data_IF_274053143697
#
_entry.id   IF_274053143697
#
_cell.length_a   1.000
_cell.length_b   1.000
_cell.length_c   1.000
_cell.angle_alpha   90.00
_cell.angle_beta   90.00
_cell.angle_gamma   90.00
#
_symmetry.space_group_name_H-M   'P 1'
#
loop_
_entity.id
_entity.type
_entity.pdbx_description
1 polymer ?
#
# COMPACT_ATOMS: atom_id res chain seq x y z
N UNK A 1 -2.52 16.46 3.48
CA UNK A 1 -2.60 15.37 3.95
C UNK A 1 -3.43 14.05 3.05
N UNK A 2 -2.32 13.04 2.66
CA UNK A 2 -2.67 12.09 1.27
C UNK A 2 -4.14 11.61 2.17
N UNK A 3 -5.02 11.93 1.13
CA UNK A 3 -6.73 11.48 0.73
C UNK A 3 -7.02 10.16 -0.25
N UNK A 4 -7.50 9.30 -0.42
CA UNK A 4 -7.93 8.81 -1.83
C UNK A 4 -8.29 9.45 -2.91
N UNK A 5 -9.03 10.79 -2.73
CA UNK A 5 -9.29 11.32 -3.61
C UNK A 5 -8.49 11.84 -4.50
N UNK A 6 -6.94 12.54 -3.99
CA UNK A 6 -6.01 12.80 -4.56
C UNK A 6 -5.10 12.07 -5.37
N UNK A 7 -5.60 10.46 -5.22
CA UNK A 7 -4.98 9.39 -6.13
C UNK A 7 -5.58 9.29 -7.33
N UNK A 8 -7.25 9.55 -7.03
CA UNK A 8 -8.78 9.32 -7.95
C UNK A 8 -7.80 10.72 -9.26
N UNK A 9 -7.80 11.78 -8.48
CA UNK A 9 -7.93 12.89 -9.37
C UNK A 9 -6.60 12.74 -10.43
N UNK A 10 -5.15 12.53 -9.52
CA UNK A 10 -4.05 11.71 -10.32
C UNK A 10 -4.63 10.63 -11.54
N UNK A 11 -5.40 9.49 -11.09
CA UNK A 11 -5.82 9.04 -12.25
C UNK A 11 -6.33 9.68 -13.66
N UNK A 12 -7.33 10.69 -13.30
CA UNK A 12 -8.27 11.42 -14.07
C UNK A 12 -6.96 12.24 -15.35
N UNK A 13 -6.80 13.08 -13.88
CA UNK A 13 -5.40 14.18 -15.13
C UNK A 13 -4.73 13.23 -15.93
N UNK A 14 -4.15 12.32 -15.21
CA UNK A 14 -3.06 11.25 -16.26
C UNK A 14 -4.34 11.00 -17.82
N UNK A 15 -5.07 10.46 -17.46
CA UNK A 15 -5.93 9.59 -18.39
C UNK A 15 -6.21 10.99 -19.32
N UNK A 16 -6.60 12.16 -19.09
CA UNK A 16 -7.28 13.30 -19.54
C UNK A 16 -5.56 14.13 -20.41
N UNK A 17 -4.52 13.65 -19.93
CA UNK A 17 -3.30 14.14 -20.72
C UNK A 17 -2.59 15.26 -19.89
N UNK A 18 -3.39 15.90 -18.89
CA UNK A 18 -2.67 16.84 -18.20
C UNK A 18 -1.64 16.86 -17.02
N UNK A 19 -1.33 15.39 -17.26
CA UNK A 19 0.03 14.86 -16.56
C UNK A 19 0.39 14.03 -17.41
N UNK A 20 1.49 14.18 -18.04
CA UNK A 20 2.65 13.64 -18.92
C UNK A 20 2.60 12.08 -18.07
N UNK A 21 2.81 11.41 -18.85
CA UNK A 21 2.58 9.73 -18.44
C UNK A 21 2.62 8.74 -19.63
N UNK A 22 3.90 7.68 -19.48
CA UNK A 22 3.85 6.70 -20.23
C UNK A 22 2.92 6.19 -20.76
N UNK A 23 2.69 5.79 -21.59
CA UNK A 23 1.19 4.33 -22.23
C UNK A 23 1.16 3.50 -21.31
N UNK A 24 2.02 2.75 -20.47
CA UNK A 24 1.38 2.18 -19.31
C UNK A 24 0.92 2.82 -18.20
N UNK A 25 1.16 4.06 -17.62
CA UNK A 25 1.02 4.30 -16.55
C UNK A 25 -0.35 5.21 -16.87
N UNK A 26 -0.81 5.66 -17.91
CA UNK A 26 -2.25 6.16 -18.08
C UNK A 26 -3.34 4.94 -18.74
N UNK A 27 -2.66 3.75 -18.92
CA UNK A 27 -3.42 2.41 -19.04
C UNK A 27 -3.62 1.54 -17.08
N UNK A 28 -2.82 1.97 -16.94
CA UNK A 28 -3.15 1.70 -15.28
C UNK A 28 -3.92 2.63 -14.50
N UNK A 29 -4.19 3.91 -14.87
CA UNK A 29 -5.05 4.66 -14.04
C UNK A 29 -6.60 4.59 -15.54
N UNK A 30 -6.82 4.51 -16.44
CA UNK A 30 -7.46 4.11 -17.12
C UNK A 30 -8.24 2.69 -16.52
N UNK A 31 -7.71 1.96 -16.22
CA UNK A 31 -8.24 0.48 -15.73
C UNK A 31 -8.68 1.22 -13.90
N UNK A 32 -7.61 1.82 -13.20
CA UNK A 32 -8.25 1.90 -12.19
C UNK A 32 -9.89 2.50 -12.80
N UNK A 33 -10.01 3.86 -12.96
CA UNK A 33 -11.13 4.72 -13.53
C UNK A 33 -12.24 3.39 -14.19
N UNK A 34 -11.99 2.55 -14.84
CA UNK A 34 -12.79 1.51 -14.94
C UNK A 34 -13.27 0.54 -14.04
N UNK A 35 -12.43 -0.07 -13.00
CA UNK A 35 -12.71 -0.64 -12.12
C UNK A 35 -13.39 0.27 -11.05
N UNK A 36 -13.32 1.29 -10.59
CA UNK A 36 -14.07 2.40 -9.46
C UNK A 36 -15.75 2.32 -10.28
N UNK A 37 -15.75 2.33 -11.28
CA UNK A 37 -17.16 2.40 -12.16
C UNK A 37 -17.79 1.19 -12.82
N UNK A 38 -17.23 -0.25 -13.00
CA UNK A 38 -17.61 -0.81 -13.39
C UNK A 38 -16.87 -2.33 -12.68
N UNK A 39 -16.44 -1.78 -11.61
CA UNK A 39 -16.12 -3.83 -11.39
C UNK A 39 -16.65 -4.36 -10.67
N UNK A 40 -17.69 -3.78 -9.90
CA UNK A 40 -18.81 -4.24 -9.38
C UNK A 40 -19.36 -5.77 -10.44
N UNK A 41 -19.17 -5.60 -11.55
CA UNK A 41 -20.01 -6.46 -12.59
C UNK A 41 -19.04 -7.51 -12.51
N UNK A 42 -17.74 -7.49 -11.87
CA UNK A 42 -16.74 -8.43 -12.35
C UNK A 42 -16.51 -8.76 -10.46
N UNK A 43 -17.32 -8.92 -9.33
CA UNK A 43 -17.05 -8.69 -8.48
C UNK A 43 -15.37 -8.37 -7.80
N UNK A 44 -14.73 -7.10 -8.11
CA UNK A 44 -14.10 -5.93 -7.60
C UNK A 44 -14.78 -4.82 -7.10
N UNK A 45 -14.43 -4.50 -5.77
CA UNK A 45 -15.03 -3.78 -4.84
C UNK A 45 -13.93 -2.95 -4.52
N UNK A 46 -14.25 -1.34 -4.76
CA UNK A 46 -12.81 -0.32 -3.81
C UNK A 46 -13.67 0.30 -2.43
N UNK A 47 -12.33 -0.08 -1.68
CA UNK A 47 -12.49 0.04 -0.50
C UNK A 47 -12.04 1.27 0.03
N UNK A 48 -12.96 2.52 0.20
CA UNK A 48 -11.83 3.99 0.52
C UNK A 48 -11.42 3.49 1.99
N UNK A 49 -12.10 3.06 2.96
CA UNK A 49 -11.40 2.99 4.29
C UNK A 49 -9.80 2.23 4.55
N UNK A 50 -10.11 0.77 3.24
CA UNK A 50 -8.87 0.63 3.41
C UNK A 50 -7.89 0.92 2.56
N UNK A 51 -8.12 1.45 1.93
CA UNK A 51 -7.11 2.07 0.87
C UNK A 51 -6.60 3.90 1.36
N UNK A 52 -7.59 4.59 2.14
CA UNK A 52 -7.07 5.50 3.33
C UNK A 52 -6.68 4.95 4.54
N UNK A 53 -6.50 3.56 5.02
CA UNK A 53 -5.17 3.46 5.90
C UNK A 53 -4.40 3.54 5.80
N UNK A 54 -3.91 2.79 4.95
CA UNK A 54 -2.07 3.13 4.62
C UNK A 54 -1.65 4.17 4.07
N UNK A 55 -2.62 4.88 3.33
CA UNK A 55 -2.68 6.36 3.46
C UNK A 55 -2.35 6.90 4.78
N UNK A 56 -2.84 6.88 5.98
CA UNK A 56 -3.27 7.15 7.04
C UNK A 56 -1.60 6.87 7.74
N UNK A 57 -1.51 5.44 7.80
CA UNK A 57 -0.16 4.81 8.32
C UNK A 57 1.54 6.03 8.17
N UNK A 58 1.36 6.49 6.61
CA UNK A 58 2.26 6.99 5.77
C UNK A 58 2.48 8.08 7.16
N UNK A 59 1.36 8.88 7.88
CA UNK A 59 1.92 9.58 8.82
C UNK A 59 2.64 9.69 9.84
N UNK A 60 2.48 8.30 9.88
CA UNK A 60 3.28 7.68 11.61
C UNK A 60 4.70 7.36 10.99
N UNK A 61 5.52 7.31 10.02
CA UNK A 61 6.45 7.22 9.16
C UNK A 61 7.08 8.28 9.18
N UNK A 62 8.19 8.02 9.60
CA UNK A 62 9.35 9.33 9.07
C UNK A 62 10.25 9.47 8.27
N UNK A 63 10.78 10.50 7.51
CA UNK A 63 11.36 10.46 6.86
C UNK A 63 13.23 10.18 7.87
N UNK A 64 14.16 9.27 7.25
CA UNK A 64 14.94 9.16 8.17
C UNK A 64 16.35 9.62 7.73
N UNK A 65 16.44 10.37 6.52
CA UNK A 65 17.97 10.66 5.67
C UNK A 65 17.36 12.21 5.55
N UNK A 66 18.61 13.10 5.54
CA UNK A 66 18.48 14.57 4.88
C UNK A 66 17.66 15.68 5.86
N UNK A 67 17.27 16.32 5.19
CA UNK A 67 16.70 17.95 5.56
C UNK A 67 15.73 17.99 6.66
N UNK A 68 14.80 16.73 6.08
CA UNK A 68 13.74 16.38 6.63
C UNK A 68 13.26 14.89 7.62
N UNK A 69 14.55 15.03 8.17
CA UNK A 69 14.47 13.50 9.02
C UNK A 69 13.63 13.88 10.14
N UNK A 70 13.09 12.54 10.34
CA UNK A 70 11.70 13.17 11.84
C UNK A 70 10.86 13.63 11.09
N UNK A 71 10.52 14.47 10.16
CA UNK A 71 9.07 15.05 9.98
C UNK A 71 8.51 13.59 9.22
N UNK A 72 6.79 13.48 9.29
CA UNK A 72 5.81 12.38 8.06
C UNK A 72 6.56 12.39 7.27
N UNK A 73 6.37 11.51 6.67
CA UNK A 73 6.51 11.59 4.71
C UNK A 73 5.03 11.98 4.38
N UNK A 74 5.61 12.99 3.21
CA UNK A 74 4.63 13.56 1.91
C UNK A 74 4.81 12.29 1.19
N UNK A 75 3.73 11.99 1.36
CA UNK A 75 2.92 11.41 -0.06
C UNK A 75 3.20 12.19 -1.55
N UNK A 76 3.51 11.63 -2.75
CA UNK A 76 3.19 12.27 -3.89
C UNK A 76 2.11 11.90 -4.33
N UNK A 77 1.44 12.14 -4.97
CA UNK A 77 0.12 11.52 -6.07
C UNK A 77 0.61 10.14 -6.92
N UNK A 78 1.41 10.20 -7.27
CA UNK A 78 2.11 8.90 -7.65
C UNK A 78 2.07 7.71 -6.95
N UNK A 79 2.38 7.66 -5.30
CA UNK A 79 2.44 7.47 -4.53
C UNK A 79 1.44 6.50 -3.91
N UNK A 80 0.16 7.92 -3.38
CA UNK A 80 -1.13 7.96 -3.39
C UNK A 80 -1.77 6.85 -4.02
N UNK A 81 -1.55 6.97 -5.65
CA UNK A 81 -2.41 6.43 -6.30
C UNK A 81 -1.32 4.80 -6.40
N UNK A 82 -0.47 4.46 -6.29
CA UNK A 82 0.10 3.19 -5.81
C UNK A 82 -0.70 2.40 -4.93
N UNK A 83 -0.50 3.41 -3.93
CA UNK A 83 -1.34 2.56 -2.48
C UNK A 83 -2.28 2.43 -2.74
N UNK A 84 -3.60 3.22 -3.05
CA UNK A 84 -4.19 2.48 -3.07
C UNK A 84 -5.25 2.00 -3.98
N UNK A 85 -4.21 1.66 -5.08
CA UNK A 85 -4.48 0.46 -6.45
C UNK A 85 -4.05 -0.97 -5.54
N UNK A 86 -3.52 -1.12 -4.69
CA UNK A 86 -2.73 -2.19 -3.75
C UNK A 86 -3.63 -2.44 -2.91
N UNK A 87 -4.01 -1.58 -1.70
CA UNK A 87 -4.72 -1.56 -0.35
C UNK A 87 -6.38 -1.27 -0.43
N UNK A 88 -6.76 -0.43 -2.16
CA UNK A 88 -8.10 -0.46 -1.92
C UNK A 88 -9.01 -1.37 -2.49
N UNK A 89 -8.45 -2.22 -3.66
CA UNK A 89 -9.39 -2.77 -4.49
C UNK A 89 -9.13 -4.37 -3.70
N UNK A 90 -10.67 -5.04 -3.39
CA UNK A 90 -10.78 -6.27 -2.84
C UNK A 90 -11.77 -7.17 -3.79
N UNK A 91 -11.42 -8.03 -3.28
CA UNK A 91 -12.13 -9.57 -4.14
C UNK A 91 -12.35 -10.43 -3.22
N UNK A 92 -13.91 -10.94 -3.26
CA UNK A 92 -13.85 -12.39 -2.31
C UNK A 92 -13.35 -13.11 -2.56
N UNK A 93 -12.92 -13.52 -1.53
CA UNK A 93 -12.00 -15.06 -1.31
C UNK A 93 -12.82 -16.38 -1.85
N UNK A 94 -12.38 -17.18 -2.83
CA UNK A 94 -13.03 -17.84 -3.53
C UNK A 94 -12.08 -19.36 -3.12
N UNK A 95 -12.71 -20.31 -2.25
CA UNK A 95 -12.10 -21.68 -2.09
C UNK A 95 -11.61 -22.42 -2.98
N UNK A 96 -9.92 -22.57 -3.58
CA UNK A 96 -9.79 -22.72 -4.16
C UNK A 96 -10.05 -24.86 -5.03
N UNK A 97 -10.89 -25.32 -4.11
CA UNK A 97 -10.82 -26.75 -4.06
C UNK A 97 -12.52 -26.50 -4.39
N UNK A 98 -13.21 -25.78 -3.79
CA UNK A 98 -14.65 -25.61 -4.28
C UNK A 98 -14.87 -24.88 -5.21
N UNK A 99 -14.50 -23.63 -5.32
CA UNK A 99 -14.70 -22.84 -6.57
C UNK A 99 -16.14 -21.79 -5.64
N UNK A 100 -16.15 -22.24 -4.21
CA UNK A 100 -17.26 -21.70 -3.86
C UNK A 100 -16.32 -20.10 -2.71
N UNK A 101 -17.77 -18.87 -2.75
CA UNK A 101 -17.03 -17.67 -1.95
C UNK A 101 -17.11 -18.06 -0.46
N UNK A 102 -16.25 -18.13 0.33
CA UNK A 102 -16.12 -17.84 1.58
C UNK A 102 -16.50 -16.94 2.42
N UNK A 103 -17.59 -17.44 3.32
CA UNK A 103 -18.31 -16.56 4.22
C UNK A 103 -17.49 -16.50 5.49
N UNK A 104 -18.00 -14.84 6.19
CA UNK A 104 -17.87 -14.85 7.43
C UNK A 104 -18.55 -15.57 8.53
N UNK A 105 -17.02 -16.30 9.07
CA UNK A 105 -17.69 -17.13 10.67
C UNK A 105 -18.78 -15.76 11.47
N UNK A 106 -18.89 -14.48 11.63
CA UNK A 106 -19.43 -13.67 12.06
C UNK A 106 -21.27 -13.76 11.93
N UNK A 107 -21.87 -14.64 11.17
CA UNK A 107 -22.85 -14.87 10.80
C UNK A 107 -24.23 -13.70 9.76
N UNK A 108 -23.07 -12.47 9.53
CA UNK A 108 -23.77 -11.55 8.73
C UNK A 108 -24.27 -11.96 7.01
N UNK A 109 -23.41 -13.47 7.06
CA UNK A 109 -23.92 -13.92 5.70
C UNK A 109 -22.88 -12.87 4.57
N UNK A 110 -21.69 -12.46 4.71
CA UNK A 110 -21.12 -11.39 3.99
C UNK A 110 -19.94 -12.13 3.71
N UNK A 111 -19.26 -12.36 2.26
CA UNK A 111 -18.08 -12.71 1.96
C UNK A 111 -16.63 -12.17 2.63
N UNK A 112 -15.95 -13.14 2.48
CA UNK A 112 -14.52 -12.71 3.23
C UNK A 112 -13.61 -12.07 2.05
N UNK A 113 -13.29 -11.10 2.33
CA UNK A 113 -12.68 -9.49 1.30
C UNK A 113 -11.48 -9.63 1.04
N UNK A 114 -10.57 -10.39 0.19
CA UNK A 114 -8.98 -9.98 0.25
C UNK A 114 -8.45 -9.44 -0.56
N UNK A 115 -7.00 -8.89 -0.53
CA UNK A 115 -6.55 -8.08 -1.49
C UNK A 115 -6.79 -8.36 -2.69
N UNK A 116 -6.97 -7.63 -4.39
CA UNK A 116 -7.35 -8.24 -5.77
C UNK A 116 -5.50 -8.07 -5.82
N UNK A 117 -5.18 -7.41 -6.38
CA UNK A 117 -3.75 -6.66 -6.72
C UNK A 117 -2.90 -7.64 -5.06
N UNK A 118 -2.45 -9.10 -5.56
CA UNK A 118 -1.13 -9.70 -5.07
C UNK A 118 0.48 -9.34 -5.20
N UNK A 119 0.30 -8.62 -6.59
CA UNK A 119 1.81 -8.67 -7.41
C UNK A 119 1.41 -6.88 -8.02
N UNK A 120 2.79 -6.14 -7.56
CA UNK A 120 3.07 -4.74 -8.49
C UNK A 120 4.27 -4.65 -8.55
N UNK A 121 4.07 -3.95 -10.17
CA UNK A 121 5.33 -3.89 -10.96
C UNK A 121 5.32 -2.52 -10.89
N UNK A 122 6.86 -2.05 -10.33
CA UNK A 122 6.68 -0.33 -10.48
C UNK A 122 8.34 -0.58 -10.96
N UNK A 123 7.74 0.65 -12.36
CA UNK A 123 8.94 1.52 -12.70
C UNK A 123 9.37 2.96 -12.63
N UNK A 124 10.48 3.36 -11.93
CA UNK A 124 10.26 4.24 -11.35
C UNK A 124 11.80 4.94 -11.24
N UNK A 125 11.91 6.09 -11.67
CA UNK A 125 13.34 6.52 -11.97
C UNK A 125 13.91 6.89 -10.82
N UNK A 126 15.51 7.25 -10.66
CA UNK A 126 16.11 7.40 -9.59
C UNK A 126 15.92 8.90 -8.96
N UNK A 127 15.80 8.89 -8.00
CA UNK A 127 15.92 9.63 -6.80
C UNK A 127 14.27 10.46 -6.82
N UNK A 128 13.25 9.43 -6.92
CA UNK A 128 11.71 9.33 -6.96
C UNK A 128 11.45 8.70 -5.22
N UNK A 129 12.21 8.89 -4.25
CA UNK A 129 11.72 8.20 -3.12
C UNK A 129 11.25 7.05 -3.12
N UNK A 130 11.32 5.61 -4.34
CA UNK A 130 10.85 4.55 -4.00
C UNK A 130 11.41 3.30 -3.14
N UNK A 131 12.55 3.65 -2.99
CA UNK A 131 13.08 3.27 -1.46
C UNK A 131 12.23 3.10 -0.26
N UNK A 132 12.05 4.18 -0.01
CA UNK A 132 11.34 5.01 1.07
C UNK A 132 9.85 4.87 1.32
N UNK A 133 9.03 4.73 -0.30
CA UNK A 133 7.94 4.08 -0.02
C UNK A 133 8.15 2.28 0.59
N UNK A 134 9.14 1.87 -0.47
CA UNK A 134 8.89 0.23 -0.18
C UNK A 134 9.13 0.10 0.98
N UNK A 135 9.95 0.93 2.24
CA UNK A 135 9.93 0.81 3.51
C UNK A 135 8.87 1.32 4.32
N UNK A 136 7.94 2.01 4.26
CA UNK A 136 6.81 2.07 4.85
C UNK A 136 5.68 1.24 4.50
N UNK A 137 5.79 0.47 3.02
CA UNK A 137 5.18 -0.55 2.64
C UNK A 137 5.60 -2.06 3.28
N UNK A 138 6.34 -2.13 3.49
CA UNK A 138 7.17 -3.67 4.77
C UNK A 138 6.79 -3.27 6.22
N UNK A 139 6.72 -2.08 6.42
CA UNK A 139 6.19 -1.86 8.16
C UNK A 139 5.09 -1.83 8.05
N UNK A 140 4.30 -1.53 6.90
CA UNK A 140 2.38 -1.34 7.10
C UNK A 140 2.26 -2.88 7.10
N UNK A 141 2.65 -3.71 6.20
CA UNK A 141 2.57 -5.21 6.18
C UNK A 141 2.89 -6.06 7.22
N UNK A 142 3.84 -5.39 8.03
CA UNK A 142 4.34 -6.32 9.50
C UNK A 142 3.15 -5.94 10.89
N UNK A 143 3.12 -4.82 10.56
CA UNK A 143 2.39 -4.46 11.93
C UNK A 143 1.07 -4.24 11.31
N UNK A 144 0.41 -3.50 10.32
CA UNK A 144 -0.85 -2.58 10.32
C UNK A 144 -1.78 -3.34 9.34
N UNK A 145 -1.19 -4.32 8.41
CA UNK A 145 -2.01 -5.10 7.17
C UNK A 145 -2.89 -6.17 7.90
N UNK A 146 -3.26 -6.35 9.06
CA UNK A 146 -3.91 -6.98 9.76
C UNK A 146 -3.68 -8.61 9.99
N UNK A 147 -2.37 -9.25 9.00
CA UNK A 147 -2.01 -10.24 8.77
C UNK A 147 -1.14 -10.73 9.96
N UNK A 148 -1.62 -11.65 10.65
CA UNK A 148 -1.54 -12.46 11.88
C UNK A 148 0.11 -12.95 11.38
N UNK A 149 1.07 -12.84 12.09
CA UNK A 149 2.65 -13.64 11.67
C UNK A 149 3.41 -13.15 10.33
N UNK A 150 2.77 -12.20 9.55
CA UNK A 150 3.35 -11.64 8.54
C UNK A 150 5.20 -11.37 8.34
N UNK A 151 5.33 -12.07 7.32
CA UNK A 151 6.84 -12.02 7.13
C UNK A 151 7.11 -11.27 5.39
N UNK A 152 8.53 -10.03 6.06
CA UNK A 152 7.88 -9.21 5.39
C UNK A 152 9.53 -8.93 4.61
N UNK A 153 9.88 -9.46 3.62
CA UNK A 153 11.31 -9.90 3.17
C UNK A 153 11.59 -8.37 2.05
N UNK A 154 12.53 -8.15 2.21
CA UNK A 154 13.67 -7.28 1.11
C UNK A 154 14.72 -7.87 0.58
N UNK A 155 14.63 -7.73 -0.84
CA UNK A 155 15.23 -8.50 -1.91
C UNK A 155 15.77 -7.68 -2.97
N UNK A 156 17.22 -7.90 -3.28
CA UNK A 156 17.56 -7.30 -4.31
C UNK A 156 18.59 -7.95 -5.14
N UNK A 157 19.63 -7.38 -6.36
CA UNK A 157 20.93 -8.28 -6.81
C UNK A 157 22.11 -8.65 -5.64
N UNK A 158 22.20 -8.04 -4.44
CA UNK A 158 23.04 -7.90 -3.50
C UNK A 158 22.16 -7.53 -2.62
N UNK A 159 22.51 -8.19 -0.82
CA UNK A 159 22.35 -7.71 0.29
C UNK A 159 22.53 -6.55 0.64
N UNK A 160 23.70 -5.99 0.34
CA UNK A 160 23.59 -4.11 0.76
C UNK A 160 22.28 -3.26 0.18
N UNK A 161 21.94 -3.99 -1.29
CA UNK A 161 20.78 -2.96 -1.74
C UNK A 161 19.72 -3.74 -1.47
N UNK A 162 19.60 -4.63 -0.84
CA UNK A 162 18.39 -5.00 -0.02
C UNK A 162 18.30 -4.29 1.38
N UNK A 163 19.50 -4.46 2.14
CA UNK A 163 20.09 -4.02 3.28
C UNK A 163 19.29 -2.42 3.58
N UNK A 164 19.39 -1.17 2.50
CA UNK A 164 18.86 -0.30 2.20
C UNK A 164 17.70 -0.11 2.70
N UNK A 165 16.68 -0.73 2.05
CA UNK A 165 15.23 -0.78 2.26
C UNK A 165 14.51 -1.15 4.28
N UNK A 166 15.55 -2.33 4.40
CA UNK A 166 15.18 -2.71 6.03
C UNK A 166 15.60 -1.82 6.62
N UNK A 167 17.26 -0.99 6.61
CA UNK A 167 17.80 -0.54 7.61
C UNK A 167 16.77 0.87 7.45
N UNK A 168 16.26 1.14 6.48
CA UNK A 168 15.21 2.52 6.40
C UNK A 168 14.16 1.93 6.75
N UNK A 169 13.27 1.12 6.97
CA UNK A 169 12.43 0.70 7.58
C UNK A 169 12.42 0.74 9.01
N UNK A 170 13.50 -0.26 9.33
CA UNK A 170 13.81 -0.04 11.06
C UNK A 170 14.26 0.99 11.83
N UNK A 171 15.16 2.23 11.19
CA UNK A 171 15.42 3.56 11.41
C UNK A 171 13.90 4.23 11.32
N UNK A 172 13.23 3.92 10.24
CA UNK A 172 12.03 4.63 10.78
C UNK A 172 11.08 4.43 11.60
N UNK A 173 10.88 3.00 12.42
CA UNK A 173 10.52 3.01 13.79
C UNK A 173 10.74 3.43 14.73
N UNK A 174 12.36 3.52 15.11
CA UNK A 174 13.55 3.76 15.83
C UNK A 174 12.70 5.62 16.13
N UNK A 175 12.85 6.21 15.08
CA UNK A 175 12.36 7.49 14.64
C UNK A 175 11.13 8.15 14.88
N UNK A 176 9.82 7.31 14.67
CA UNK A 176 8.84 7.52 15.09
C UNK A 176 8.20 8.07 16.15
N UNK A 177 7.09 8.44 16.46
CA UNK A 177 6.63 8.55 17.49
C UNK A 177 5.77 7.66 18.29
N UNK A 178 6.13 7.47 19.92
CA UNK A 178 6.08 6.02 20.40
C UNK A 178 4.80 5.26 19.75
N UNK A 179 3.47 6.08 19.45
CA UNK A 179 2.32 5.14 18.67
C UNK A 179 3.03 4.03 17.89
N UNK A 180 3.75 4.16 16.75
CA UNK A 180 4.32 3.54 16.08
C UNK A 180 5.32 2.24 16.90
N UNK A 181 6.06 2.94 17.55
CA UNK A 181 6.85 1.94 18.04
C UNK A 181 6.32 0.72 18.98
N UNK A 182 5.21 1.12 19.27
CA UNK A 182 3.99 0.39 20.40
C UNK A 182 3.51 -0.96 19.19
N UNK A 183 3.46 -0.09 17.78
CA UNK A 183 2.94 -1.54 17.31
C UNK A 183 4.45 -2.82 16.80
N UNK A 184 5.60 -2.30 16.91
CA UNK A 184 6.98 -2.98 16.57
C UNK A 184 7.51 -3.03 18.34
N UNK A 185 7.06 -2.94 19.52
CA UNK A 185 7.27 -3.11 20.80
C UNK A 185 7.45 -4.68 20.96
N UNK A 186 8.32 -5.17 21.32
CA UNK A 186 8.51 -6.84 21.76
C UNK A 186 7.83 -6.87 23.20
N UNK A 187 6.76 -7.59 22.99
CA UNK A 187 6.17 -7.85 24.39
C UNK A 187 6.74 -9.64 24.38
N UNK A 188 7.57 -9.61 25.19
CA UNK A 188 8.16 -11.09 26.03
C UNK A 188 6.92 -12.06 26.35
N UNK A 189 7.00 -12.30 25.59
CA UNK A 189 5.44 -13.32 25.83
C UNK A 189 6.44 -14.43 27.28
N UNK A 190 5.56 -14.39 28.54
CA UNK A 190 5.89 -14.75 29.64
C UNK A 190 6.17 -16.38 29.60
#
# INVERSE_FOLDING_TARGET
>A
MAKVAEGIRYAERVVAGDVIACKYVRLACQRFLDDLKHGEARNVYFSEPRAQHILNFYKLVPHVKGNLAGQPIELMDWHVFILINIYGFAIPLVDEQTGEVVLRNDGSGRPVMVRRFRTAYNEVARKNAKSTLSSGIGLYMTGADSEGGAEVYSAATTRDQARIVFEDAKNMVKKAKATLGRLFEFNKLA
#
